data_IF_252692890357
#
_entry.id   IF_252692890357
#
_cell.length_a   1.000
_cell.length_b   1.000
_cell.length_c   1.000
_cell.angle_alpha   90.00
_cell.angle_beta   90.00
_cell.angle_gamma   90.00
#
_symmetry.space_group_name_H-M   'P 1'
#
loop_
_entity.id
_entity.type
_entity.pdbx_description
1 polymer ?
#
# COMPACT_ATOMS: atom_id res chain seq x y z
N UNK A 1 19.17 0.83 -4.13
CA UNK A 1 18.87 0.29 -2.94
C UNK A 1 18.52 -1.33 -2.86
N UNK A 2 19.56 -2.02 -2.50
CA UNK A 2 19.58 -3.12 -3.39
C UNK A 2 19.32 -4.43 -1.85
N UNK A 3 18.87 -4.87 -1.69
CA UNK A 3 18.22 -6.13 -0.68
C UNK A 3 19.76 -7.01 0.00
N UNK A 4 19.67 -6.76 1.32
CA UNK A 4 20.51 -7.39 1.90
C UNK A 4 20.10 -9.06 1.69
N UNK A 5 21.42 -9.67 2.43
CA UNK A 5 20.80 -11.26 2.40
C UNK A 5 19.59 -11.65 3.28
N UNK A 6 19.46 -10.97 4.44
CA UNK A 6 18.50 -10.90 4.94
C UNK A 6 16.84 -11.49 4.44
N UNK A 7 16.85 -9.96 4.28
CA UNK A 7 15.95 -9.38 3.47
C UNK A 7 15.56 -10.04 2.06
N UNK A 8 16.52 -10.80 1.30
CA UNK A 8 16.39 -11.66 0.29
C UNK A 8 15.72 -12.62 0.71
N UNK A 9 16.19 -13.40 1.71
CA UNK A 9 15.67 -14.57 2.42
C UNK A 9 14.36 -14.85 2.62
N UNK A 10 13.74 -13.45 3.14
CA UNK A 10 12.28 -13.54 3.48
C UNK A 10 11.31 -13.59 1.99
N UNK A 11 11.78 -12.89 1.54
CA UNK A 11 10.91 -12.69 -0.23
C UNK A 11 11.36 -13.77 -1.03
N UNK A 12 12.95 -14.66 -1.37
CA UNK A 12 12.90 -15.55 -2.30
C UNK A 12 11.68 -16.40 -2.42
N UNK A 13 11.35 -16.92 -0.79
CA UNK A 13 10.62 -18.90 -1.11
C UNK A 13 9.43 -17.92 -1.71
N UNK A 14 9.23 -16.64 -2.04
CA UNK A 14 7.66 -15.57 -2.04
C UNK A 14 7.13 -15.53 -3.63
N UNK A 15 8.73 -14.93 -4.38
CA UNK A 15 8.41 -15.14 -5.43
C UNK A 15 8.45 -16.25 -6.51
N UNK A 16 7.54 -16.41 -7.26
CA UNK A 16 7.45 -17.45 -8.09
C UNK A 16 9.06 -17.47 -9.00
N UNK A 17 9.39 -18.95 -9.01
CA UNK A 17 10.03 -19.57 -9.94
C UNK A 17 9.96 -19.56 -11.25
N UNK A 18 11.23 -19.53 -11.52
CA UNK A 18 10.93 -19.40 -13.44
C UNK A 18 10.38 -20.52 -13.88
N UNK A 19 9.30 -20.70 -14.76
CA UNK A 19 8.99 -21.87 -15.64
C UNK A 19 9.69 -22.22 -16.53
N UNK A 20 10.22 -23.46 -15.81
CA UNK A 20 11.13 -23.73 -16.94
C UNK A 20 10.04 -24.82 -17.93
N UNK A 21 10.08 -24.44 -19.72
CA UNK A 21 9.63 -24.66 -20.26
C UNK A 21 10.10 -26.19 -20.91
N UNK A 22 9.20 -27.58 -21.06
CA UNK A 22 9.18 -29.11 -21.17
C UNK A 22 10.36 -28.47 -22.15
N UNK A 23 10.43 -28.26 -23.32
CA UNK A 23 11.34 -28.61 -24.36
C UNK A 23 12.46 -27.88 -23.84
N UNK A 24 12.87 -27.23 -22.61
CA UNK A 24 14.07 -26.35 -21.82
C UNK A 24 14.40 -25.26 -23.03
N UNK A 25 14.06 -25.28 -24.14
CA UNK A 25 14.78 -23.72 -25.44
C UNK A 25 13.90 -22.70 -24.39
N UNK A 26 14.68 -21.71 -25.57
CA UNK A 26 14.50 -20.08 -24.62
C UNK A 26 15.49 -19.53 -24.13
N UNK A 27 15.43 -18.18 -23.50
CA UNK A 27 16.50 -17.32 -22.87
C UNK A 27 15.90 -17.85 -21.41
N UNK A 28 17.32 -18.11 -20.32
CA UNK A 28 16.89 -18.58 -19.15
C UNK A 28 16.00 -17.09 -18.03
N UNK A 29 15.84 -17.42 -17.51
CA UNK A 29 15.03 -15.68 -16.61
C UNK A 29 16.15 -15.25 -15.81
N UNK A 30 16.78 -13.82 -15.98
CA UNK A 30 17.70 -13.16 -15.04
C UNK A 30 17.43 -13.74 -13.46
N UNK A 31 18.44 -13.62 -12.61
CA UNK A 31 18.30 -13.92 -11.51
C UNK A 31 17.08 -13.20 -10.58
N UNK A 32 16.22 -13.33 -9.72
CA UNK A 32 15.07 -12.73 -9.12
C UNK A 32 15.34 -11.16 -8.47
N UNK A 33 16.50 -11.66 -7.69
CA UNK A 33 16.74 -10.44 -7.14
C UNK A 33 17.67 -9.41 -7.17
N UNK A 34 18.36 -9.66 -8.43
CA UNK A 34 18.71 -8.80 -9.12
C UNK A 34 17.90 -7.64 -9.72
N UNK A 35 16.71 -8.85 -10.40
CA UNK A 35 15.52 -8.41 -11.18
C UNK A 35 14.54 -6.92 -10.25
N UNK A 36 14.45 -7.52 -8.62
CA UNK A 36 14.01 -6.70 -7.77
C UNK A 36 14.64 -5.55 -7.81
N UNK A 37 16.24 -5.75 -7.70
CA UNK A 37 17.09 -4.60 -7.27
C UNK A 37 16.56 -3.33 -8.26
N UNK A 38 16.94 -3.67 -9.73
CA UNK A 38 16.08 -2.92 -10.39
C UNK A 38 14.88 -1.79 -10.28
N UNK A 39 14.25 -2.55 -9.71
CA UNK A 39 13.16 -2.18 -9.41
C UNK A 39 12.41 -1.29 -7.98
N UNK A 40 13.28 -2.05 -7.01
CA UNK A 40 13.58 -0.79 -6.30
C UNK A 40 14.39 0.49 -6.45
N UNK A 41 15.21 0.44 -6.97
CA UNK A 41 15.70 1.61 -7.97
C UNK A 41 15.38 2.58 -7.89
N UNK A 42 14.26 1.78 -9.22
CA UNK A 42 13.13 3.09 -10.12
C UNK A 42 12.32 3.49 -9.05
N UNK A 43 11.94 2.83 -8.01
CA UNK A 43 11.06 3.13 -7.09
C UNK A 43 11.13 4.12 -6.42
N UNK A 44 12.44 4.27 -5.97
CA UNK A 44 13.37 4.81 -5.22
C UNK A 44 13.79 6.23 -5.30
N UNK A 45 14.40 6.54 -6.88
CA UNK A 45 15.02 7.17 -7.68
C UNK A 45 14.18 7.95 -8.14
N UNK A 46 12.68 7.67 -8.95
CA UNK A 46 11.75 7.58 -9.65
C UNK A 46 12.41 8.11 -11.10
N UNK A 47 13.48 7.56 -11.16
CA UNK A 47 13.98 7.57 -12.87
C UNK A 47 13.50 6.91 -14.04
N UNK A 48 13.28 7.31 -15.29
CA UNK A 48 12.47 6.32 -16.19
C UNK A 48 13.46 5.31 -16.40
N UNK A 49 12.02 4.40 -17.02
CA UNK A 49 12.97 2.98 -17.36
C UNK A 49 14.30 2.89 -18.13
N UNK A 50 14.07 3.60 -18.95
CA UNK A 50 15.36 3.48 -19.86
C UNK A 50 16.62 4.14 -19.04
N UNK A 51 16.51 4.79 -17.90
CA UNK A 51 17.41 5.42 -16.85
C UNK A 51 18.12 4.15 -15.89
N UNK A 52 17.45 3.16 -16.17
CA UNK A 52 18.18 1.98 -15.18
C UNK A 52 19.50 1.78 -15.78
N UNK A 53 20.39 1.74 -14.35
CA UNK A 53 21.73 1.82 -14.47
C UNK A 53 22.02 -0.13 -15.12
N UNK A 54 22.86 -0.34 -15.74
CA UNK A 54 24.16 -1.47 -16.66
C UNK A 54 23.93 -2.66 -15.38
N UNK A 55 24.51 -1.88 -14.33
CA UNK A 55 24.37 -3.26 -13.09
C UNK A 55 23.76 -3.93 -12.84
N UNK A 56 22.14 -3.59 -13.07
CA UNK A 56 20.86 -4.78 -12.95
C UNK A 56 20.49 -5.25 -14.58
N UNK A 57 20.00 -6.28 -14.47
CA UNK A 57 18.96 -6.74 -15.55
C UNK A 57 18.34 -5.51 -16.41
N UNK A 58 18.31 -5.54 -17.50
CA UNK A 58 17.82 -4.45 -18.75
C UNK A 58 16.07 -4.10 -18.44
N UNK A 59 16.14 -2.96 -18.85
CA UNK A 59 15.39 -2.36 -17.88
C UNK A 59 13.78 -2.71 -18.79
N UNK A 60 13.55 -3.49 -19.78
CA UNK A 60 12.36 -4.13 -20.22
C UNK A 60 12.18 -5.44 -18.97
N UNK A 61 12.86 -6.20 -19.24
CA UNK A 61 13.39 -7.34 -18.28
C UNK A 61 12.81 -7.05 -16.81
N UNK A 62 13.25 -6.02 -16.48
CA UNK A 62 12.72 -5.45 -15.02
C UNK A 62 11.47 -4.94 -14.74
N UNK A 63 10.79 -4.19 -16.14
CA UNK A 63 9.47 -3.38 -16.50
C UNK A 63 8.76 -4.76 -16.80
N UNK A 64 8.79 -6.11 -17.30
CA UNK A 64 8.18 -6.94 -17.55
C UNK A 64 8.03 -7.97 -16.27
N UNK A 65 8.67 -8.15 -15.47
CA UNK A 65 8.70 -8.46 -14.34
C UNK A 65 7.91 -8.11 -13.29
N UNK A 66 8.16 -6.68 -12.94
CA UNK A 66 6.97 -5.75 -12.42
C UNK A 66 5.91 -6.08 -13.05
N UNK A 67 5.84 -5.91 -14.18
CA UNK A 67 3.96 -5.76 -14.65
C UNK A 67 3.84 -7.23 -14.39
N UNK A 68 4.21 -8.35 -14.26
CA UNK A 68 3.72 -9.69 -14.02
C UNK A 68 3.50 -10.27 -13.13
N UNK A 69 4.12 -9.67 -11.83
CA UNK A 69 4.42 -9.45 -10.41
C UNK A 69 3.18 -8.69 -9.82
N UNK A 70 2.82 -7.43 -10.67
CA UNK A 70 1.74 -6.64 -10.18
C UNK A 70 0.02 -7.12 -10.65
N UNK A 71 0.22 -8.02 -11.84
CA UNK A 71 -0.82 -8.46 -12.11
C UNK A 71 -1.37 -9.88 -12.01
N UNK A 72 -0.32 -10.79 -11.24
CA UNK A 72 -0.71 -12.41 -10.96
C UNK A 72 -0.72 -12.06 -9.34
N UNK A 73 -0.50 -11.45 -8.62
CA UNK A 73 -1.50 -11.08 -7.37
C UNK A 73 0.18 -11.40 -6.36
N UNK A 74 1.41 -11.71 -6.80
CA UNK A 74 2.64 -12.13 -6.22
C UNK A 74 2.86 -10.73 -5.07
N UNK A 75 2.57 -9.45 -5.44
CA UNK A 75 3.21 -8.46 -4.60
C UNK A 75 2.53 -8.39 -3.34
N UNK A 76 0.59 -9.04 -3.35
CA UNK A 76 -0.44 -9.25 -2.31
C UNK A 76 0.04 -10.59 -1.69
N UNK A 77 0.55 -11.70 -2.41
CA UNK A 77 1.04 -13.07 -1.38
C UNK A 77 2.25 -12.61 -0.62
N UNK A 78 3.10 -11.56 -1.01
CA UNK A 78 4.47 -11.25 0.08
C UNK A 78 3.80 -10.59 0.86
N UNK A 79 2.77 -9.08 0.55
CA UNK A 79 2.46 -8.51 1.84
C UNK A 79 1.63 -9.33 2.76
N UNK A 80 0.97 -10.09 2.72
CA UNK A 80 0.03 -11.21 3.40
C UNK A 80 1.28 -11.94 4.03
N UNK A 81 1.91 -12.69 3.58
CA UNK A 81 3.12 -13.12 4.17
C UNK A 81 4.08 -12.33 5.23
N UNK A 82 4.44 -11.22 5.03
CA UNK A 82 5.02 -10.72 5.91
C UNK A 82 4.24 -10.27 6.96
N UNK A 83 3.40 -9.67 6.50
CA UNK A 83 2.22 -9.04 7.51
C UNK A 83 1.88 -10.34 8.63
N UNK A 84 1.44 -11.10 8.29
CA UNK A 84 1.31 -12.78 8.95
C UNK A 84 2.40 -12.93 10.18
N UNK A 85 3.82 -12.87 9.72
CA UNK A 85 4.69 -13.22 9.86
C UNK A 85 5.36 -12.13 11.56
N UNK A 86 4.81 -10.64 11.04
CA UNK A 86 4.40 -9.74 12.06
C UNK A 86 3.85 -9.83 12.68
N UNK A 87 2.54 -10.22 12.51
CA UNK A 87 1.64 -10.30 13.84
C UNK A 87 1.65 -11.61 14.36
N UNK A 88 2.21 -12.84 14.08
CA UNK A 88 2.62 -13.91 14.75
C UNK A 88 3.63 -13.42 16.13
N UNK A 89 4.59 -12.12 15.29
CA UNK A 89 5.64 -11.59 16.50
C UNK A 89 4.87 -10.84 17.44
N UNK A 90 3.88 -10.73 17.22
CA UNK A 90 2.62 -9.52 18.17
C UNK A 90 3.20 -8.25 17.89
N UNK A 91 3.83 -7.51 16.51
CA UNK A 91 4.20 -6.36 16.49
C UNK A 91 3.46 -5.65 15.64
N UNK A 92 2.47 -6.36 15.01
CA UNK A 92 1.20 -5.84 14.09
C UNK A 92 0.27 -5.42 15.51
N UNK A 93 -0.52 -4.54 16.03
CA UNK A 93 -1.40 -4.17 16.92
C UNK A 93 -3.20 -3.61 16.05
N UNK A 94 -4.15 -4.66 16.21
CA UNK A 94 -5.08 -4.60 15.24
C UNK A 94 -6.00 -4.17 16.39
N UNK A 95 -5.76 -3.32 17.69
CA UNK A 95 -6.64 -2.70 18.71
C UNK A 95 -7.26 -1.33 18.60
N UNK A 96 -6.54 -0.77 17.35
CA UNK A 96 -7.12 0.19 16.65
C UNK A 96 -5.96 0.57 15.55
N UNK A 97 -6.70 0.92 14.16
CA UNK A 97 -6.45 1.71 13.15
C UNK A 97 -6.43 3.01 12.57
N UNK A 98 -5.58 3.29 11.39
CA UNK A 98 -5.65 4.89 11.37
C UNK A 98 -5.99 4.97 9.80
N UNK A 99 -7.26 5.32 9.62
CA UNK A 99 -7.27 5.60 7.83
C UNK A 99 -7.73 6.98 7.59
N UNK A 100 -6.33 7.00 6.35
CA UNK A 100 -6.23 8.54 5.78
C UNK A 100 -5.98 7.95 4.03
N UNK A 101 -6.46 9.29 3.53
CA UNK A 101 -6.45 9.24 1.78
C UNK A 101 -5.12 10.58 1.31
N UNK A 102 -4.40 10.11 0.68
CA UNK A 102 -3.48 10.91 0.15
C UNK A 102 -3.67 11.38 -1.69
N UNK A 103 -3.63 12.58 -2.35
CA UNK A 103 -3.49 12.40 -3.74
C UNK A 103 -1.96 12.80 -4.60
N UNK A 104 -2.21 11.48 -5.49
CA UNK A 104 -0.67 11.93 -6.26
C UNK A 104 -1.10 12.29 -7.63
N UNK A 105 -0.63 13.26 -7.95
CA UNK A 105 -0.29 13.85 -9.35
C UNK A 105 -0.24 13.06 -10.41
N UNK A 106 -1.09 12.55 -11.35
CA UNK A 106 -0.16 11.60 -12.55
C UNK A 106 -0.31 12.24 -14.11
N UNK A 107 1.22 12.13 -13.89
CA UNK A 107 1.72 12.90 -15.52
C UNK A 107 1.58 12.22 -16.25
N UNK A 108 1.76 10.96 -16.95
CA UNK A 108 0.86 9.85 -18.02
C UNK A 108 -0.17 10.27 -18.00
N UNK A 109 -1.06 10.82 -17.79
CA UNK A 109 -3.00 10.21 -18.29
C UNK A 109 -2.83 8.42 -17.70
N UNK A 110 -4.17 7.79 -18.15
CA UNK A 110 -5.05 6.68 -18.12
C UNK A 110 -6.15 6.99 -17.27
N UNK A 111 -6.53 5.19 -17.09
CA UNK A 111 -7.81 5.17 -16.48
C UNK A 111 -7.42 5.88 -14.79
N UNK A 112 -8.51 6.11 -14.36
CA UNK A 112 -8.59 6.02 -12.72
C UNK A 112 -7.85 7.73 -12.95
N UNK A 113 -7.52 8.96 -14.26
CA UNK A 113 -7.28 9.85 -14.31
C UNK A 113 -9.03 10.43 -14.25
N UNK A 114 -9.82 10.95 -12.81
CA UNK A 114 -10.28 12.16 -12.88
C UNK A 114 -9.83 13.34 -12.90
N UNK A 115 -11.04 14.31 -13.40
CA UNK A 115 -10.85 15.69 -13.02
C UNK A 115 -11.30 16.33 -11.90
N UNK A 116 -10.79 16.65 -10.55
CA UNK A 116 -11.28 17.23 -9.69
C UNK A 116 -10.60 18.72 -9.54
N UNK A 117 -10.89 19.54 -8.71
CA UNK A 117 -10.34 20.63 -9.05
C UNK A 117 -8.81 21.02 -8.47
N UNK A 118 -7.97 19.94 -8.52
CA UNK A 118 -6.68 19.74 -8.21
C UNK A 118 -5.84 18.96 -9.56
N UNK A 119 -6.11 18.58 -10.47
CA UNK A 119 -6.00 18.15 -11.63
C UNK A 119 -6.17 16.51 -11.41
N UNK A 120 -5.83 15.82 -13.08
CA UNK A 120 -5.55 14.46 -13.44
C UNK A 120 -4.71 14.19 -12.27
N UNK A 121 -5.27 12.74 -11.49
CA UNK A 121 -4.50 12.26 -10.00
C UNK A 121 -5.04 11.16 -10.05
N UNK A 122 -4.32 10.33 -8.78
CA UNK A 122 -4.95 8.92 -7.87
C UNK A 122 -5.21 9.21 -6.93
N UNK A 123 -5.82 8.94 -6.19
CA UNK A 123 -6.07 8.68 -4.56
C UNK A 123 -5.21 7.16 -3.70
N UNK A 124 -4.43 7.57 -3.36
CA UNK A 124 -3.77 6.04 -2.44
C UNK A 124 -4.49 6.58 -0.78
N UNK A 125 -5.37 5.41 -0.42
CA UNK A 125 -5.83 5.06 0.39
C UNK A 125 -4.87 4.12 1.19
N UNK A 126 -4.57 4.63 2.29
CA UNK A 126 -4.15 3.48 3.21
C UNK A 126 -4.44 3.63 4.37
N UNK A 127 -4.79 2.29 5.35
CA UNK A 127 -5.16 2.00 6.93
C UNK A 127 -3.32 1.62 7.09
N UNK A 128 -3.28 2.49 8.16
CA UNK A 128 -2.39 2.16 9.16
C UNK A 128 -2.89 1.15 10.52
N UNK A 129 -1.95 0.33 11.16
CA UNK A 129 -2.33 -0.17 12.07
C UNK A 129 -1.73 0.75 13.51
N UNK A 130 -2.22 0.00 14.71
CA UNK A 130 -1.86 0.28 16.05
C UNK A 130 -0.18 0.94 16.42
N UNK A 131 0.52 0.09 15.06
CA UNK A 131 2.16 0.10 15.17
C UNK A 131 2.43 1.24 14.65
N UNK A 132 1.74 1.95 13.24
CA UNK A 132 1.77 2.25 12.32
C UNK A 132 2.46 1.87 10.92
N UNK A 133 2.14 0.66 11.18
CA UNK A 133 2.59 -0.10 9.80
C UNK A 133 1.36 -0.76 8.89
N UNK A 134 1.73 -0.41 7.77
CA UNK A 134 0.61 -0.65 6.44
C UNK A 134 -0.14 -1.70 7.20
N UNK A 135 -1.30 -1.46 6.95
CA UNK A 135 -2.39 -3.23 6.98
C UNK A 135 -3.22 -3.02 5.97
N UNK A 136 -3.48 -2.18 5.07
CA UNK A 136 -4.42 -2.30 3.99
C UNK A 136 -4.07 -1.00 3.20
N UNK A 137 -4.15 -1.04 1.55
CA UNK A 137 -4.02 -0.49 0.52
C UNK A 137 -4.78 -0.14 -0.23
N UNK A 138 -5.53 0.96 -1.20
CA UNK A 138 -5.93 0.67 -2.12
C UNK A 138 -5.67 1.87 -3.10
N UNK A 139 -5.93 2.14 -4.27
CA UNK A 139 -6.22 3.47 -5.17
C UNK A 139 -7.46 3.34 -5.70
N UNK A 140 -7.62 4.97 -5.93
CA UNK A 140 -8.91 5.06 -6.76
C UNK A 140 -8.96 6.30 -7.54
N UNK A 141 -9.58 6.77 -8.97
CA UNK A 141 -9.73 7.88 -9.08
C UNK A 141 -9.55 8.78 -8.37
N UNK A 142 -9.16 10.12 -8.62
CA UNK A 142 -9.16 11.12 -8.03
C UNK A 142 -10.87 11.71 -7.51
N UNK A 143 -12.33 11.46 -7.57
CA UNK A 143 -13.47 11.43 -7.68
C UNK A 143 -14.02 11.22 -6.55
N UNK A 144 -14.57 10.23 -5.81
CA UNK A 144 -14.96 9.56 -4.77
C UNK A 144 -14.33 10.14 -3.90
N UNK A 145 -15.15 10.19 -3.02
CA UNK A 145 -15.35 10.53 -1.21
C UNK A 145 -14.65 9.37 -1.00
N UNK A 146 -13.74 9.74 -0.14
CA UNK A 146 -12.89 8.87 0.46
C UNK A 146 -13.61 7.59 1.86
N UNK A 147 -14.77 8.35 2.31
CA UNK A 147 -16.32 7.31 2.94
C UNK A 147 -16.31 6.62 2.16
N UNK A 148 -16.13 6.49 0.69
CA UNK A 148 -16.84 5.50 -0.39
C UNK A 148 -15.51 4.72 -0.78
N UNK A 149 -14.54 4.90 0.17
CA UNK A 149 -13.60 3.82 -0.41
C UNK A 149 -12.89 3.04 0.83
N UNK A 150 -13.70 3.65 2.11
CA UNK A 150 -13.12 2.72 3.19
C UNK A 150 -13.10 1.04 2.74
N UNK A 151 -14.38 0.62 2.28
CA UNK A 151 -14.56 -1.01 2.43
C UNK A 151 -13.44 -1.60 1.32
N UNK A 152 -13.74 -1.19 0.43
CA UNK A 152 -12.63 -1.49 -0.88
C UNK A 152 -11.30 -1.02 -0.12
N UNK A 153 -11.04 -0.44 0.59
CA UNK A 153 -9.39 -0.52 1.30
C UNK A 153 -9.47 -1.74 2.57
N UNK A 154 -9.95 -1.73 3.02
CA UNK A 154 -10.19 -3.15 4.31
C UNK A 154 -10.35 -4.37 2.92
N UNK A 155 -11.01 -4.31 2.20
CA UNK A 155 -11.06 -5.86 1.35
C UNK A 155 -9.64 -5.71 0.59
N UNK A 156 -8.52 -4.95 0.43
CA UNK A 156 -7.83 -4.93 0.50
C UNK A 156 -6.62 -5.00 1.63
N UNK A 157 -7.17 -5.68 2.77
CA UNK A 157 -6.43 -5.80 3.67
C UNK A 157 -5.16 -6.74 3.47
N UNK A 158 -3.61 -6.67 4.16
CA UNK A 158 -3.05 -7.78 3.91
C UNK A 158 -3.02 -8.36 5.12
N UNK A 159 -4.27 -8.79 5.99
CA UNK A 159 -4.39 -10.02 6.93
C UNK A 159 -5.91 -10.00 7.00
N UNK A 160 -6.24 -11.30 6.86
CA UNK A 160 -7.51 -11.81 7.08
C UNK A 160 -8.39 -11.18 8.07
N UNK A 161 -7.65 -10.92 9.72
CA UNK A 161 -8.32 -10.23 10.51
C UNK A 161 -8.03 -8.49 10.03
N UNK A 162 -9.45 -7.83 10.46
CA UNK A 162 -9.63 -6.72 10.50
C UNK A 162 -9.32 -5.90 11.36
N UNK A 163 -9.20 -4.91 11.80
CA UNK A 163 -8.97 -4.07 13.40
C UNK A 163 -10.31 -3.40 14.19
N UNK A 164 -10.44 -4.08 15.15
CA UNK A 164 -11.55 -3.62 15.96
C UNK A 164 -11.89 -1.87 15.74
N UNK A 165 -11.17 -1.16 15.68
CA UNK A 165 -11.61 0.39 15.46
C UNK A 165 -10.83 0.85 14.39
N UNK A 166 -11.20 1.83 13.56
CA UNK A 166 -10.90 2.60 12.67
C UNK A 166 -11.37 3.82 12.55
N UNK A 167 -9.86 5.02 13.15
CA UNK A 167 -9.94 5.91 13.26
C UNK A 167 -9.27 7.11 11.96
N UNK A 168 -10.75 8.16 11.89
CA UNK A 168 -10.48 8.67 10.37
C UNK A 168 -10.44 10.46 11.24
N UNK A 169 -9.71 10.76 9.77
CA UNK A 169 -10.33 12.32 10.15
C UNK A 169 -11.83 12.70 10.17
N UNK A 170 -12.17 14.07 10.09
CA UNK A 170 -13.68 14.48 10.03
C UNK A 170 -14.40 14.25 8.54
N UNK A 171 -13.41 13.56 7.34
CA UNK A 171 -13.98 13.84 6.27
C UNK A 171 -14.73 12.35 6.08
N UNK A 172 -14.48 11.37 7.60
CA UNK A 172 -15.01 10.25 7.33
C UNK A 172 -16.16 10.25 8.51
N UNK A 173 -16.70 10.99 8.80
CA UNK A 173 -17.89 11.41 9.83
C UNK A 173 -19.47 11.15 8.82
N UNK A 174 -20.20 9.83 9.17
CA UNK A 174 -20.71 9.29 8.27
C UNK A 174 -21.52 8.75 8.91
N UNK A 175 -22.74 8.50 9.35
CA UNK A 175 -23.53 7.60 9.92
C UNK A 175 -24.11 6.36 9.25
N UNK A 176 -23.98 6.50 7.81
CA UNK A 176 -23.96 5.13 7.19
C UNK A 176 -22.72 4.53 7.18
N UNK A 177 -21.43 5.63 6.97
CA UNK A 177 -20.60 4.17 7.41
C UNK A 177 -20.26 3.88 8.72
N UNK A 178 -20.64 4.28 9.52
CA UNK A 178 -20.58 3.88 11.58
C UNK A 178 -21.11 2.79 11.28
N UNK A 179 -22.76 2.21 10.66
CA UNK A 179 -23.68 1.93 10.89
C UNK A 179 -22.72 0.25 10.28
N UNK A 180 -22.79 0.11 9.06
CA UNK A 180 -22.13 -0.61 8.06
C UNK A 180 -20.72 -1.24 8.32
N UNK A 181 -20.05 -0.41 9.01
CA UNK A 181 -18.60 -0.61 9.46
C UNK A 181 -18.91 -1.87 10.97
N UNK A 182 -20.17 -1.31 11.50
CA UNK A 182 -20.31 -1.85 12.82
C UNK A 182 -20.82 -3.48 12.31
N UNK A 183 -22.08 -2.83 11.58
CA UNK A 183 -23.07 -4.24 11.80
C UNK A 183 -22.33 -5.90 10.25
N UNK A 184 -21.58 -5.34 9.31
CA UNK A 184 -20.73 -6.06 8.32
C UNK A 184 -19.40 -6.21 8.64
N UNK A 185 -18.88 -5.32 8.95
CA UNK A 185 -17.57 -5.93 9.79
C UNK A 185 -16.84 -5.84 11.56
N UNK A 186 -18.03 -5.52 12.18
CA UNK A 186 -17.20 -5.25 13.27
C UNK A 186 -16.57 -4.39 14.13
N UNK A 187 -16.34 -3.70 13.29
CA UNK A 187 -15.23 -2.47 13.05
C UNK A 187 -16.25 -0.90 13.59
N UNK A 188 -15.54 -0.67 15.03
CA UNK A 188 -16.07 0.55 15.40
C UNK A 188 -15.34 1.64 14.49
N UNK A 189 -15.99 2.58 13.51
CA UNK A 189 -15.32 4.14 13.23
C UNK A 189 -15.39 5.02 14.35
N UNK A 190 -14.25 5.67 14.45
CA UNK A 190 -14.05 6.88 15.09
C UNK A 190 -13.64 8.33 14.09
N UNK A 191 -14.47 8.93 14.05
CA UNK A 191 -13.71 10.48 13.73
C UNK A 191 -14.71 11.24 14.16
N UNK A 192 -13.72 12.91 14.32
CA UNK A 192 -14.34 14.38 14.63
C UNK A 192 -15.62 14.25 14.22
N UNK A 193 -16.69 14.72 14.67
CA UNK A 193 -18.11 15.03 14.10
C UNK A 193 -17.98 16.69 12.95
N UNK A 194 -18.56 16.71 11.79
CA UNK A 194 -18.90 17.88 11.82
C UNK A 194 -19.70 18.51 12.56
N UNK A 195 -19.63 20.16 12.03
CA UNK A 195 -20.70 20.82 12.98
C UNK A 195 -21.89 20.70 12.34
N UNK A 196 -22.06 20.17 11.41
CA UNK A 196 -23.63 20.54 11.15
C UNK A 196 -24.15 19.07 11.34
N UNK A 197 -22.98 18.46 12.04
CA UNK A 197 -24.12 16.77 12.71
C UNK A 197 -25.32 17.00 13.52
N UNK A 198 -26.20 16.64 13.51
CA UNK A 198 -28.02 16.57 13.92
C UNK A 198 -27.51 15.79 15.28
N UNK A 199 -26.93 14.46 15.30
CA UNK A 199 -26.89 13.62 16.03
C UNK A 199 -25.55 12.84 16.73
N UNK A 200 -24.96 13.40 17.67
CA UNK A 200 -23.66 12.94 18.04
C UNK A 200 -23.50 11.62 18.23
N UNK A 201 -22.85 11.04 17.93
CA UNK A 201 -22.43 9.47 17.62
C UNK A 201 -21.49 9.10 18.64
N UNK A 202 -20.39 9.99 19.27
CA UNK A 202 -19.72 10.01 20.35
C UNK A 202 -19.52 11.25 21.40
N UNK A 203 -19.28 10.25 22.49
CA UNK A 203 -19.22 11.45 24.11
C UNK A 203 -17.78 12.10 24.17
N UNK A 204 -17.13 12.15 22.66
CA UNK A 204 -15.77 12.57 22.75
C UNK A 204 -14.41 12.04 23.84
N UNK A 205 -15.05 10.29 24.07
CA UNK A 205 -14.02 10.25 25.04
C UNK A 205 -13.34 9.35 23.94
N UNK A 206 -13.87 8.65 23.17
CA UNK A 206 -12.80 8.20 22.04
C UNK A 206 -12.03 8.68 21.40
N UNK A 207 -12.36 10.09 21.20
CA UNK A 207 -11.74 10.99 20.39
C UNK A 207 -10.38 11.02 20.85
N UNK A 208 -10.09 10.53 21.97
CA UNK A 208 -8.31 10.78 22.33
C UNK A 208 -7.43 10.39 21.66
N UNK A 209 -7.71 9.28 21.01
CA UNK A 209 -7.55 7.90 20.05
C UNK A 209 -6.83 9.00 18.52
N UNK A 210 -7.69 9.88 18.27
CA UNK A 210 -7.54 11.04 17.00
C UNK A 210 -6.10 11.31 16.94
N UNK A 211 -5.24 11.89 18.44
CA UNK A 211 -4.31 12.60 18.65
C UNK A 211 -3.28 11.45 18.21
N UNK A 212 -3.42 10.15 17.98
CA UNK A 212 -2.20 9.10 17.13
C UNK A 212 -2.39 8.77 16.08
N UNK A 213 -3.25 10.06 14.84
CA UNK A 213 -3.72 9.90 13.32
C UNK A 213 -2.36 9.71 12.84
N UNK A 214 -1.20 10.92 13.34
CA UNK A 214 -0.06 10.87 12.81
C UNK A 214 0.81 9.28 12.52
N UNK A 215 0.33 8.47 12.80
CA UNK A 215 1.04 7.06 12.66
C UNK A 215 0.48 6.65 11.06
N UNK A 216 -0.48 7.17 10.55
CA UNK A 216 -1.15 6.97 8.64
C UNK A 216 -0.52 8.32 8.12
N UNK A 217 -0.32 9.21 8.98
CA UNK A 217 0.38 10.17 8.23
C UNK A 217 2.13 10.26 7.97
N UNK A 218 2.41 9.67 9.37
CA UNK A 218 3.97 9.33 8.97
C UNK A 218 4.28 7.42 7.96
N UNK A 219 3.18 6.97 7.54
CA UNK A 219 2.87 6.06 6.89
C UNK A 219 2.81 6.22 5.68
N UNK A 220 2.62 7.22 5.41
CA UNK A 220 2.32 8.27 4.02
C UNK A 220 3.76 9.17 3.26
N UNK A 221 3.60 9.79 4.86
CA UNK A 221 5.23 10.36 4.87
C UNK A 221 6.78 9.27 3.87
N UNK A 222 6.43 8.28 4.93
CA UNK A 222 7.85 7.01 4.38
C UNK A 222 7.34 6.64 3.06
N UNK A 223 6.11 5.97 2.31
CA UNK A 223 5.47 5.84 0.93
C UNK A 223 6.10 6.88 0.39
N UNK A 224 6.00 8.17 0.10
CA UNK A 224 6.26 9.30 -0.48
C UNK A 224 7.89 9.78 -0.31
N UNK A 225 8.37 9.72 0.11
CA UNK A 225 9.45 9.37 0.09
C UNK A 225 10.48 8.60 -1.11
N UNK A 226 9.65 7.18 -1.66
CA UNK A 226 9.80 6.82 -3.05
C UNK A 226 9.14 7.55 -3.84
N UNK A 227 10.20 7.96 -4.89
CA UNK A 227 9.97 9.68 -5.53
C UNK A 227 9.03 8.78 -7.01
N UNK A 228 9.20 7.53 -7.21
CA UNK A 228 7.94 7.33 -7.39
C UNK A 228 6.37 7.04 -7.24
N UNK A 229 5.57 6.96 -5.63
CA UNK A 229 5.18 7.19 -5.33
C UNK A 229 4.68 8.36 -4.87
N UNK A 230 5.80 9.43 -5.08
CA UNK A 230 5.30 10.68 -4.99
C UNK A 230 4.60 11.51 -6.02
N UNK A 231 4.76 10.98 -6.66
CA UNK A 231 4.30 11.45 -8.32
C UNK A 231 3.69 10.12 -9.62
N UNK A 232 2.47 9.83 -9.87
CA UNK A 232 2.35 8.62 -10.73
C UNK A 232 3.30 9.11 -12.12
N UNK A 233 4.30 8.48 -12.66
CA UNK A 233 4.35 8.28 -14.37
C UNK A 233 3.86 6.77 -15.03
N UNK A 234 2.71 6.55 -13.74
CA UNK A 234 2.59 4.84 -15.16
C UNK A 234 1.14 5.33 -15.25
N UNK A 235 1.12 4.68 -16.45
CA UNK A 235 -0.01 4.70 -17.74
C UNK A 235 -0.95 3.77 -17.01
N UNK A 236 -1.31 2.66 -16.89
CA UNK A 236 -1.56 1.60 -15.47
C UNK A 236 -1.44 1.78 -14.72
N UNK A 237 -2.65 1.92 -13.72
CA UNK A 237 -3.08 2.10 -12.80
C UNK A 237 -2.43 0.73 -12.12
N UNK A 238 -2.74 -0.65 -12.02
CA UNK A 238 -1.58 -2.01 -11.43
C UNK A 238 -0.38 -1.57 -11.05
N UNK A 239 0.19 -0.86 -12.43
CA UNK A 239 1.33 -0.33 -11.91
C UNK A 239 1.97 0.25 -10.75
N UNK A 240 1.14 1.70 -10.74
CA UNK A 240 0.88 1.99 -9.49
C UNK A 240 0.91 1.38 -8.68
N UNK A 241 -0.15 1.02 -7.98
CA UNK A 241 -0.57 -0.31 -6.87
C UNK A 241 0.36 -1.11 -6.92
N UNK A 242 1.32 -1.70 -7.72
CA UNK A 242 2.34 -2.41 -7.63
C UNK A 242 3.62 -1.57 -6.75
N UNK A 243 3.87 -0.51 -7.20
CA UNK A 243 4.68 0.48 -6.21
C UNK A 243 4.48 0.62 -5.02
N UNK A 244 2.97 0.87 -4.94
CA UNK A 244 2.70 1.16 -3.66
C UNK A 244 2.69 0.23 -2.93
N UNK A 245 2.46 -1.00 -3.26
CA UNK A 245 2.78 -2.37 -2.63
C UNK A 245 4.27 -3.19 -2.09
N UNK A 246 5.28 -1.99 -3.06
CA UNK A 246 6.31 -2.26 -3.16
C UNK A 246 7.11 -1.67 -2.13
N UNK A 247 6.15 -0.37 -1.89
CA UNK A 247 6.86 0.50 -0.75
C UNK A 247 6.20 0.01 0.62
N UNK A 248 5.16 -1.07 0.88
CA UNK A 248 4.82 -1.14 2.00
C UNK A 248 5.44 -2.76 2.26
N UNK A 249 6.16 -3.71 1.04
CA UNK A 249 6.69 -4.48 1.38
C UNK A 249 8.22 -3.94 2.14
N UNK A 250 8.63 -2.87 1.21
CA UNK A 250 10.24 -1.82 1.98
C UNK A 250 9.66 -1.33 4.06
N UNK A 251 8.80 -1.45 4.25
CA UNK A 251 8.60 -1.06 5.32
C UNK A 251 8.30 -2.22 6.65
N UNK A 252 8.04 -3.39 5.59
CA UNK A 252 7.40 -4.59 6.56
C UNK A 252 9.12 -4.90 6.77
N UNK A 253 9.83 -5.27 5.52
CA UNK A 253 11.16 -6.18 5.58
C UNK A 253 12.44 -4.72 6.61
N UNK A 254 11.88 -3.65 6.51
CA UNK A 254 12.49 -3.07 7.86
C UNK A 254 12.37 -3.15 9.26
N UNK A 255 11.42 -3.11 9.44
CA UNK A 255 10.33 -3.50 10.56
C UNK A 255 10.53 -5.15 10.75
N UNK A 256 10.87 -5.77 10.72
CA UNK A 256 11.75 -7.50 10.56
C UNK A 256 12.40 -7.67 11.06
N UNK A 257 13.66 -6.77 10.15
CA UNK A 257 15.30 -7.04 11.10
C UNK A 257 15.74 -5.90 11.66
N UNK A 258 14.90 -4.65 11.77
CA UNK A 258 15.46 -3.96 12.84
C UNK A 258 15.18 -4.51 14.22
N UNK A 259 14.01 -5.87 14.57
CA UNK A 259 14.24 -6.04 15.44
C UNK A 259 14.81 -7.06 16.01
N UNK A 260 15.81 -7.70 15.00
CA UNK A 260 17.21 -8.60 14.90
C UNK A 260 18.32 -8.08 15.50
#
# INVERSE_FOLDING_TARGET
MDLTDPQWALLEPLIPAPRVRADRRGRPWKDAREVLNGILWIMRTGARWADLPERYPSYQTCHRRFQQWSKDGTLERILYALAGDLRDRGQLDLSEAFIDGTFVSAKKGGPASGKPKRGKGTKIMAIADGSGLPLAVCIASASPHEVRLVDRTLDNSFLAQLPKRLIGDKAYDSVALDARLAEERGIEMIAPNRSNRKRLTQDLRPLRRYKRRWKVERLFAWLQSFRRIAVRYERHTENFLGFVHLGCIVVYLRRLLDGL
#
